data_IF_538274046908
#
_entry.id   IF_538274046908
#
_cell.length_a   1.000
_cell.length_b   1.000
_cell.length_c   1.000
_cell.angle_alpha   90.00
_cell.angle_beta   90.00
_cell.angle_gamma   90.00
#
_symmetry.space_group_name_H-M   'P 1'
#
loop_
_entity.id
_entity.type
_entity.pdbx_description
1 polymer ?
#
# COMPACT_ATOMS: atom_id res chain seq x y z
N UNK A 1 28.46 -28.48 -3.93
CA UNK A 1 28.24 -27.12 -4.46
C UNK A 1 27.17 -26.97 -5.53
N UNK A 2 25.62 -26.58 -4.94
CA UNK A 2 25.08 -25.81 -5.93
C UNK A 2 23.64 -25.14 -5.24
N UNK A 3 23.53 -24.71 -3.18
CA UNK A 3 22.61 -24.55 -2.99
C UNK A 3 22.97 -23.37 -2.83
N UNK A 4 24.11 -22.52 -2.57
CA UNK A 4 24.39 -21.24 -2.68
C UNK A 4 24.06 -20.26 -3.83
N UNK A 5 24.32 -20.54 -4.90
CA UNK A 5 24.23 -20.06 -6.45
C UNK A 5 22.17 -19.97 -6.50
N UNK A 6 21.58 -20.53 -6.27
CA UNK A 6 19.56 -20.58 -6.21
C UNK A 6 19.73 -19.38 -5.17
N UNK A 7 19.66 -19.45 -4.33
CA UNK A 7 19.41 -18.63 -2.73
C UNK A 7 20.14 -17.43 -3.53
N UNK A 8 21.21 -17.21 -3.88
CA UNK A 8 21.71 -15.66 -3.92
C UNK A 8 20.93 -15.15 -5.50
N UNK A 9 20.96 -16.19 -6.07
CA UNK A 9 20.29 -15.76 -7.65
C UNK A 9 18.42 -15.34 -7.31
N UNK A 10 17.89 -15.88 -6.42
CA UNK A 10 16.45 -15.34 -5.85
C UNK A 10 16.56 -14.26 -4.68
N UNK A 11 17.50 -14.09 -4.40
CA UNK A 11 17.73 -12.61 -3.47
C UNK A 11 18.06 -11.50 -4.22
N UNK A 12 18.87 -11.76 -5.21
CA UNK A 12 19.18 -10.67 -6.18
C UNK A 12 17.77 -10.27 -6.94
N UNK A 13 16.98 -11.29 -7.47
CA UNK A 13 15.89 -11.28 -8.35
C UNK A 13 14.68 -10.41 -7.30
N UNK A 14 14.82 -10.67 -6.25
CA UNK A 14 13.85 -10.07 -5.48
C UNK A 14 14.32 -8.50 -5.04
N UNK A 15 15.85 -8.38 -5.25
CA UNK A 15 16.14 -7.07 -4.66
C UNK A 15 15.93 -6.32 -5.81
N UNK A 16 15.88 -6.48 -7.04
CA UNK A 16 15.99 -5.32 -8.25
C UNK A 16 14.32 -5.73 -8.46
N UNK A 17 13.46 -7.01 -8.43
CA UNK A 17 11.88 -6.19 -8.26
C UNK A 17 11.38 -4.84 -6.94
N UNK A 18 12.09 -5.39 -5.86
CA UNK A 18 11.79 -4.64 -5.10
C UNK A 18 12.21 -3.32 -5.23
N UNK A 19 13.13 -2.41 -5.53
CA UNK A 19 13.45 -1.27 -6.72
C UNK A 19 12.76 -1.02 -7.79
N UNK A 20 12.77 -1.98 -8.49
CA UNK A 20 11.55 -1.28 -9.54
C UNK A 20 10.18 -1.04 -8.93
N UNK A 21 9.99 -1.45 -7.96
CA UNK A 21 8.46 -1.23 -7.33
C UNK A 21 8.29 -0.28 -6.69
N UNK A 22 9.28 -0.21 -5.84
CA UNK A 22 9.61 1.13 -5.51
C UNK A 22 10.11 2.54 -5.98
N UNK A 23 10.60 2.36 -7.40
CA UNK A 23 10.29 3.48 -8.32
C UNK A 23 9.22 3.62 -8.73
N UNK A 24 8.49 2.73 -9.37
CA UNK A 24 7.13 2.72 -9.39
C UNK A 24 5.96 3.41 -8.75
N UNK A 25 6.34 2.96 -7.48
CA UNK A 25 5.32 3.96 -6.43
C UNK A 25 5.82 5.21 -6.31
N UNK A 26 7.28 5.71 -6.62
CA UNK A 26 7.52 6.88 -6.32
C UNK A 26 6.80 7.85 -7.19
N UNK A 27 6.34 7.31 -8.49
CA UNK A 27 6.02 8.04 -9.60
C UNK A 27 4.76 8.20 -9.53
N UNK A 28 3.82 6.65 -8.71
CA UNK A 28 2.24 7.45 -8.25
C UNK A 28 2.47 8.46 -7.50
N UNK A 29 3.36 8.33 -6.84
CA UNK A 29 3.09 9.40 -5.75
C UNK A 29 3.07 10.94 -5.88
N UNK A 30 4.38 10.95 -6.92
CA UNK A 30 4.08 12.90 -7.81
C UNK A 30 3.07 12.86 -8.20
N UNK A 31 2.69 11.71 -9.24
CA UNK A 31 1.57 11.94 -9.77
C UNK A 31 0.70 12.64 -9.22
N UNK A 32 -0.04 11.79 -8.19
CA UNK A 32 -1.05 12.30 -7.06
C UNK A 32 -0.87 13.19 -6.58
N UNK A 33 0.42 13.48 -6.12
CA UNK A 33 0.92 14.77 -5.42
C UNK A 33 0.41 16.21 -6.47
N UNK A 34 0.91 15.41 -7.80
CA UNK A 34 0.48 17.04 -8.57
C UNK A 34 -0.92 17.06 -8.95
N UNK A 35 -1.71 16.10 -8.75
CA UNK A 35 -3.50 16.11 -9.24
C UNK A 35 -3.84 16.48 -7.91
N UNK A 36 -3.49 16.69 -6.57
CA UNK A 36 -3.88 16.83 -5.74
C UNK A 36 -3.73 18.62 -5.43
N UNK A 37 -2.67 19.11 -5.84
CA UNK A 37 -1.63 20.39 -5.47
C UNK A 37 -2.81 21.04 -6.88
N UNK A 38 -3.04 20.91 -8.10
CA UNK A 38 -3.57 21.47 -8.66
C UNK A 38 -5.19 21.92 -8.32
N UNK A 39 -5.08 23.13 -8.24
CA UNK A 39 -6.82 23.73 -8.16
C UNK A 39 -6.73 24.88 -9.49
N UNK A 40 -7.99 24.74 -10.37
CA UNK A 40 -9.04 22.89 -10.07
C UNK A 40 -7.42 21.98 -11.39
N UNK A 41 -8.09 20.52 -10.85
CA UNK A 41 -7.14 19.83 -11.46
C UNK A 41 -7.76 20.26 -13.02
N UNK A 42 -6.74 19.56 -13.87
CA UNK A 42 -6.88 19.37 -15.63
C UNK A 42 -6.79 17.26 -15.71
N UNK A 43 -7.24 17.62 -17.19
CA UNK A 43 -7.33 16.20 -17.87
C UNK A 43 -5.83 15.63 -17.90
N UNK A 44 -4.98 16.21 -17.81
CA UNK A 44 -3.47 15.94 -17.65
C UNK A 44 -3.39 15.39 -16.30
N UNK A 45 -3.65 16.24 -15.13
CA UNK A 45 -3.41 15.23 -13.83
C UNK A 45 -4.16 14.28 -13.80
N UNK A 46 -5.40 13.73 -14.16
CA UNK A 46 -6.43 13.06 -14.09
C UNK A 46 -5.85 11.57 -14.76
N UNK A 47 -5.39 12.01 -16.06
CA UNK A 47 -4.90 11.15 -16.77
C UNK A 47 -3.62 10.61 -16.58
N UNK A 48 -2.34 11.32 -16.78
CA UNK A 48 -0.75 11.14 -15.48
C UNK A 48 -1.21 10.47 -14.33
N UNK A 49 -2.27 10.67 -13.41
CA UNK A 49 -2.23 9.71 -12.76
C UNK A 49 -3.04 8.43 -12.69
N UNK A 50 -4.01 8.38 -13.58
CA UNK A 50 -4.08 6.89 -13.82
C UNK A 50 -3.43 5.77 -14.86
N UNK A 51 -2.81 6.36 -15.36
CA UNK A 51 -1.47 5.83 -16.18
C UNK A 51 -0.42 5.21 -15.34
N UNK A 52 0.39 5.80 -14.06
CA UNK A 52 0.94 5.77 -13.38
C UNK A 52 0.46 4.80 -12.04
N UNK A 53 -0.86 4.34 -12.51
CA UNK A 53 -1.41 3.57 -11.12
C UNK A 53 -1.45 2.47 -12.21
N UNK A 54 -1.88 2.32 -13.74
CA UNK A 54 -2.18 1.20 -14.57
C UNK A 54 -0.41 0.34 -14.67
N UNK A 55 0.38 1.64 -14.82
CA UNK A 55 1.76 0.53 -14.88
C UNK A 55 2.19 -0.08 -13.78
N UNK A 56 1.70 0.82 -12.26
CA UNK A 56 2.10 -0.15 -11.16
C UNK A 56 1.35 -1.62 -11.11
N UNK A 57 0.14 -1.55 -11.55
CA UNK A 57 -0.82 -2.44 -11.65
C UNK A 57 -0.49 -3.74 -12.49
N UNK A 58 -0.02 -3.44 -13.74
CA UNK A 58 1.14 -4.49 -14.32
C UNK A 58 1.78 -4.93 -14.05
N UNK A 59 2.53 -4.36 -13.15
CA UNK A 59 3.56 -5.07 -12.70
C UNK A 59 3.09 -5.46 -11.18
N UNK A 60 2.29 -5.71 -10.63
CA UNK A 60 1.96 -6.22 -9.49
C UNK A 60 0.89 -6.52 -9.62
N UNK A 61 0.51 -7.07 -10.67
CA UNK A 61 -1.46 -7.71 -10.97
C UNK A 61 -1.10 -9.06 -10.37
N UNK A 62 -0.12 -10.20 -10.22
CA UNK A 62 -0.11 -11.20 -9.91
C UNK A 62 -0.25 -11.33 -8.72
N UNK A 63 -0.74 -10.26 -7.44
CA UNK A 63 -0.61 -10.27 -6.36
C UNK A 63 -1.86 -10.05 -6.08
N UNK A 64 -2.51 -9.87 -6.76
CA UNK A 64 -4.42 -9.85 -7.11
C UNK A 64 -5.21 -10.91 -7.43
N UNK A 65 -4.60 -12.02 -7.71
CA UNK A 65 -5.18 -13.27 -8.72
C UNK A 65 -4.62 -14.10 -7.94
N UNK A 66 -4.73 -13.89 -6.61
CA UNK A 66 -4.30 -14.85 -5.59
C UNK A 66 -5.76 -15.30 -5.11
N UNK A 67 -6.28 -16.84 -4.42
CA UNK A 67 -7.85 -16.46 -4.25
C UNK A 67 -7.86 -16.46 -2.57
N UNK A 68 -7.25 -15.78 -2.49
CA UNK A 68 -7.45 -14.88 -0.92
C UNK A 68 -7.62 -13.27 -1.39
N UNK A 69 -7.20 -13.23 -2.15
CA UNK A 69 -7.33 -11.76 -2.96
C UNK A 69 -8.39 -11.28 -3.87
N UNK A 70 -9.04 -12.93 -4.75
CA UNK A 70 -9.65 -12.99 -5.76
C UNK A 70 -11.04 -11.70 -5.39
N UNK A 71 -11.73 -11.31 -4.61
CA UNK A 71 -12.64 -10.18 -4.76
C UNK A 71 -12.02 -8.91 -4.65
N UNK A 72 -10.82 -8.75 -4.11
CA UNK A 72 -9.87 -7.47 -4.73
C UNK A 72 -9.30 -7.09 -5.80
N UNK A 73 -8.85 -8.33 -6.71
CA UNK A 73 -8.52 -8.34 -7.92
C UNK A 73 -9.60 -7.73 -8.56
N UNK A 74 -10.59 -7.94 -8.25
CA UNK A 74 -12.43 -8.45 -9.15
C UNK A 74 -12.33 -6.80 -9.02
N UNK A 75 -12.39 -5.97 -8.14
CA UNK A 75 -12.64 -4.42 -7.78
C UNK A 75 -11.45 -3.59 -8.42
N UNK A 76 -10.49 -4.05 -8.35
CA UNK A 76 -9.07 -3.53 -8.68
C UNK A 76 -9.42 -3.53 -10.31
N UNK A 77 -9.68 -4.62 -10.97
CA UNK A 77 -10.04 -4.37 -12.69
C UNK A 77 -11.37 -3.66 -12.74
N UNK A 78 -12.35 -3.68 -12.16
CA UNK A 78 -12.84 -2.63 -12.23
C UNK A 78 -12.71 -1.25 -12.17
N UNK A 79 -12.08 -0.86 -11.17
CA UNK A 79 -11.45 0.18 -11.27
C UNK A 79 -10.34 0.59 -12.43
N UNK A 80 -9.78 -0.08 -12.87
CA UNK A 80 -9.12 -0.23 -13.96
C UNK A 80 -10.08 0.01 -15.49
N UNK A 81 -10.50 -0.63 -15.62
CA UNK A 81 -11.50 -1.07 -16.97
C UNK A 81 -12.51 0.98 -17.04
N UNK A 82 -12.56 1.00 -15.70
CA UNK A 82 -13.38 2.59 -15.55
C UNK A 82 -12.50 3.44 -15.90
N UNK A 83 -11.22 3.21 -15.59
CA UNK A 83 -10.39 4.58 -15.63
C UNK A 83 -10.09 4.85 -16.89
N UNK A 84 -9.70 3.52 -17.30
CA UNK A 84 -9.23 3.37 -18.95
C UNK A 84 -10.62 4.08 -19.86
N UNK A 85 -11.67 3.91 -19.47
CA UNK A 85 -12.72 4.07 -20.32
C UNK A 85 -12.89 5.99 -20.45
N UNK A 86 -12.54 6.15 -19.11
CA UNK A 86 -12.55 7.37 -18.52
C UNK A 86 -11.57 8.74 -19.23
N UNK A 87 -10.22 7.75 -19.43
CA UNK A 87 -9.44 8.53 -19.78
C UNK A 87 -9.05 8.63 -21.57
N UNK A 88 -9.93 7.72 -22.36
CA UNK A 88 -10.20 7.67 -23.39
C UNK A 88 -10.99 9.14 -23.85
N UNK A 89 -12.53 8.89 -22.81
CA UNK A 89 -13.09 9.71 -23.48
C UNK A 89 -12.49 11.06 -22.93
N UNK A 90 -11.67 11.57 -21.66
CA UNK A 90 -11.25 12.46 -21.41
C UNK A 90 -10.39 13.33 -22.34
N UNK A 91 -9.77 12.33 -23.57
CA UNK A 91 -8.37 12.57 -24.25
C UNK A 91 -9.35 12.93 -26.06
N UNK A 92 -10.41 12.06 -26.00
CA UNK A 92 -11.49 12.37 -27.41
C UNK A 92 -12.72 13.33 -27.31
N UNK A 93 -13.00 13.78 -26.49
CA UNK A 93 -14.24 14.39 -25.96
C UNK A 93 -14.00 16.31 -25.85
N UNK A 94 -14.34 17.00 -26.67
CA UNK A 94 -14.37 18.20 -26.02
C UNK A 94 -15.24 18.90 -25.04
N UNK A 95 -16.61 18.22 -24.52
CA UNK A 95 -17.23 18.67 -23.94
C UNK A 95 -17.34 18.08 -22.17
N UNK A 96 -15.94 17.81 -22.24
CA UNK A 96 -15.85 17.13 -20.81
C UNK A 96 -15.54 18.45 -19.74
N UNK A 97 -16.47 18.08 -18.80
CA UNK A 97 -16.61 18.99 -17.78
C UNK A 97 -15.65 18.28 -16.54
N UNK A 98 -15.23 19.76 -15.36
CA UNK A 98 -14.96 19.43 -14.04
C UNK A 98 -15.16 18.15 -13.52
N UNK A 99 -16.55 17.68 -13.74
CA UNK A 99 -17.33 16.99 -12.71
C UNK A 99 -16.90 15.38 -13.09
N UNK A 100 -16.09 14.98 -14.19
CA UNK A 100 -15.44 13.49 -14.70
C UNK A 100 -13.93 13.73 -14.85
N UNK A 101 -13.44 15.11 -14.61
CA UNK A 101 -12.18 14.80 -13.89
C UNK A 101 -11.73 14.44 -12.99
N UNK A 102 -12.68 15.15 -11.68
CA UNK A 102 -13.12 14.81 -10.46
C UNK A 102 -12.80 13.30 -10.28
N UNK A 103 -14.13 12.91 -11.02
CA UNK A 103 -14.32 11.22 -10.82
C UNK A 103 -13.55 10.51 -11.32
N UNK A 104 -12.72 10.94 -12.38
CA UNK A 104 -11.26 10.08 -12.49
C UNK A 104 -10.66 10.16 -11.34
N UNK A 105 -10.14 11.07 -11.24
CA UNK A 105 -9.12 11.32 -9.63
C UNK A 105 -9.69 10.29 -8.78
N UNK A 106 -11.26 10.15 -8.21
CA UNK A 106 -11.70 9.92 -7.29
C UNK A 106 -11.43 7.63 -7.45
N UNK A 107 -12.23 7.91 -8.70
CA UNK A 107 -11.29 6.40 -9.03
C UNK A 107 -9.84 6.07 -9.17
N UNK A 108 -9.39 6.93 -9.60
CA UNK A 108 -7.61 6.43 -9.31
C UNK A 108 -7.30 6.83 -7.91
N UNK A 109 -7.55 7.06 -6.94
CA UNK A 109 -7.37 7.11 -5.56
C UNK A 109 -8.19 5.75 -4.60
N UNK A 110 -8.69 5.30 -5.04
CA UNK A 110 -9.75 4.15 -5.05
C UNK A 110 -8.93 2.94 -5.31
N UNK A 111 -8.26 3.01 -6.79
CA UNK A 111 -7.56 2.07 -7.39
C UNK A 111 -6.22 1.97 -6.49
N UNK A 112 -5.65 3.02 -5.70
CA UNK A 112 -4.63 3.03 -5.52
C UNK A 112 -4.86 2.42 -4.13
N UNK A 113 -5.32 2.78 -3.32
CA UNK A 113 -5.88 2.38 -2.04
C UNK A 113 -6.35 1.03 -2.09
N UNK A 114 -7.21 0.19 -3.44
CA UNK A 114 -7.10 -0.98 -3.49
C UNK A 114 -5.69 -1.90 -3.16
N UNK A 115 -4.90 -1.03 -4.77
CA UNK A 115 -3.83 -2.11 -4.64
C UNK A 115 -3.04 -2.10 -3.58
N UNK A 116 -2.95 -0.63 -2.67
CA UNK A 116 -1.87 -0.95 -1.34
C UNK A 116 -2.35 -2.07 -0.62
N UNK A 117 -3.40 -2.12 -0.56
CA UNK A 117 -4.15 -3.10 0.71
C UNK A 117 -3.66 -4.70 0.01
N UNK A 118 -3.95 -4.37 -1.39
CA UNK A 118 -3.79 -6.09 -1.78
C UNK A 118 -1.75 -6.30 -1.22
N UNK A 119 -1.13 -5.45 -1.89
CA UNK A 119 0.37 -5.64 -1.77
C UNK A 119 0.50 -6.37 0.07
N UNK A 120 0.02 -5.09 0.70
CA UNK A 120 0.28 -4.84 2.20
C UNK A 120 -0.08 -6.81 2.69
N UNK A 121 -1.50 -7.53 2.20
CA UNK A 121 -1.85 -8.36 2.32
C UNK A 121 -0.92 -9.94 2.23
N UNK A 122 -0.16 -9.66 1.37
CA UNK A 122 0.94 -10.54 0.73
C UNK A 122 2.29 -10.55 1.26
N UNK A 123 2.51 -9.68 2.46
CA UNK A 123 3.81 -8.96 2.83
C UNK A 123 4.64 -8.70 2.11
N UNK A 124 4.28 -8.31 0.47
CA UNK A 124 5.64 -8.35 -0.69
C UNK A 124 5.40 -6.54 -0.80
N UNK A 125 5.84 -6.08 0.35
CA UNK A 125 6.22 -4.71 0.97
C UNK A 125 6.87 -4.67 2.06
N UNK A 126 7.10 -5.67 2.26
CA UNK A 126 7.66 -5.54 4.16
C UNK A 126 8.73 -6.71 4.10
N UNK A 127 9.27 -7.35 3.26
CA UNK A 127 10.16 -8.06 3.39
C UNK A 127 11.67 -6.90 3.95
N UNK A 128 11.30 -6.65 4.61
CA UNK A 128 12.44 -5.78 5.66
C UNK A 128 13.55 -6.96 5.58
N UNK A 129 14.53 -6.96 4.72
CA UNK A 129 15.66 -8.59 4.14
C UNK A 129 15.93 -8.74 5.74
N UNK A 130 15.88 -10.39 5.64
CA UNK A 130 16.70 -11.23 6.22
C UNK A 130 16.73 -10.80 8.07
N UNK A 131 16.10 -9.43 8.13
CA UNK A 131 15.93 -9.17 10.15
C UNK A 131 14.11 -8.54 9.80
N UNK A 132 13.57 -9.91 9.83
CA UNK A 132 12.46 -9.31 10.27
C UNK A 132 12.91 -8.68 12.19
N UNK A 133 12.49 -7.70 12.48
CA UNK A 133 12.72 -7.17 13.41
C UNK A 133 11.56 -7.43 13.79
N UNK A 134 11.13 -8.67 14.45
CA UNK A 134 9.75 -9.30 15.24
C UNK A 134 8.92 -8.58 14.79
N UNK A 135 8.34 -8.58 13.82
CA UNK A 135 7.16 -7.94 13.17
C UNK A 135 5.67 -7.65 13.84
N UNK A 136 5.30 -6.59 14.18
CA UNK A 136 4.07 -5.81 14.72
C UNK A 136 4.13 -6.10 16.59
N UNK A 137 4.08 -7.75 16.76
CA UNK A 137 4.36 -7.77 18.21
C UNK A 137 5.18 -7.18 18.70
N UNK A 138 6.73 -6.93 18.35
CA UNK A 138 7.58 -6.32 19.14
C UNK A 138 7.24 -4.22 19.57
N UNK A 139 6.33 -3.93 18.44
CA UNK A 139 6.04 -2.40 17.91
C UNK A 139 4.72 -2.53 19.08
N UNK A 140 4.15 -3.70 18.75
CA UNK A 140 2.76 -3.68 20.12
C UNK A 140 2.92 -4.27 21.63
N UNK A 141 4.14 -4.76 21.83
CA UNK A 141 4.90 -4.73 23.08
C UNK A 141 5.06 -3.59 23.78
N UNK A 142 5.93 -2.78 23.02
CA UNK A 142 5.70 -1.03 23.60
C UNK A 142 4.96 -0.07 23.57
N UNK A 143 3.78 -0.56 23.03
CA UNK A 143 2.41 -0.01 23.59
C UNK A 143 1.84 -0.45 24.74
N UNK A 144 2.29 -2.14 24.79
CA UNK A 144 1.63 -2.63 26.33
C UNK A 144 2.59 -2.52 27.21
N UNK A 145 4.03 -2.61 27.00
CA UNK A 145 4.95 -1.95 28.30
C UNK A 145 5.03 -0.63 28.89
N UNK A 146 4.19 0.65 28.15
CA UNK A 146 4.04 1.84 28.81
C UNK A 146 2.82 2.19 29.45
N UNK A 147 2.59 0.93 29.82
CA UNK A 147 0.91 0.95 30.69
C UNK A 147 1.08 0.48 31.86
N UNK A 148 2.59 -0.46 31.89
CA UNK A 148 2.32 -1.76 33.28
C UNK A 148 3.27 -1.37 33.88
N UNK A 149 3.75 -0.38 34.09
CA UNK A 149 5.16 0.04 35.25
C UNK A 149 4.65 0.54 36.26
N UNK A 150 2.98 0.97 36.88
CA UNK A 150 3.02 1.70 37.46
C UNK A 150 2.31 1.14 38.46
N UNK A 151 1.46 -0.33 38.32
CA UNK A 151 0.52 -1.08 39.05
C UNK A 151 1.55 -2.30 39.63
N UNK A 152 2.48 -2.38 40.20
CA UNK A 152 3.16 -3.65 40.67
C UNK A 152 4.46 -2.72 41.99
N UNK A 153 4.03 -2.57 42.98
CA UNK A 153 4.08 -2.39 43.87
C UNK A 153 3.57 -1.80 45.14
N UNK A 154 2.42 -2.85 45.41
CA UNK A 154 2.16 -2.87 47.27
C UNK A 154 1.13 -4.52 46.96
N UNK A 155 1.35 -5.39 47.35
CA UNK A 155 0.91 -6.53 47.56
C UNK A 155 -0.10 -6.27 49.13
N UNK A 156 -1.14 -6.49 49.12
CA UNK A 156 -1.62 -6.69 50.28
C UNK A 156 -1.67 -7.61 51.35
N UNK A 157 -0.97 -7.86 51.80
CA UNK A 157 0.09 -8.87 53.17
C UNK A 157 0.52 -8.30 54.29
N UNK A 158 0.62 -6.79 53.64
CA UNK A 158 1.59 -6.63 55.06
C UNK A 158 0.90 -4.87 55.76
N UNK A 159 -0.92 -5.24 55.84
CA UNK A 159 -1.23 -4.47 56.52
C UNK A 159 -1.60 -5.02 57.73
N UNK A 160 -1.91 -6.22 58.17
CA UNK A 160 -2.05 -6.84 59.28
C UNK A 160 -1.67 -6.92 60.88
N UNK A 161 -0.39 -6.63 60.26
CA UNK A 161 0.56 -6.80 61.86
C UNK A 161 1.08 -5.17 62.58
N UNK A 162 0.38 -4.09 62.23
CA UNK A 162 0.95 -2.96 62.86
C UNK A 162 -0.51 -2.21 63.71
N UNK A 163 -1.55 -3.09 63.76
CA UNK A 163 -2.64 -3.09 65.04
C UNK A 163 -2.83 -3.73 66.14
N UNK A 164 -1.50 -3.41 67.24
CA UNK A 164 -1.33 -3.70 68.52
C UNK A 164 -1.14 -2.73 69.04
#
# INVERSE_FOLDING_TARGET
MTDLSRDEIESHSSALTNIRIANLMRMVSIAEMEANNAIPPSIQHAVSYHNALLTLFFETSEAYDTGVNKTLGLEIERCVKLGEGMSFIMKSDPTITQQHIELSLLNSKKLRYLMHRGLQNLKYFFRFGKHDPKGIKEILSLFEGSGKKAIDNKKPEEIENEKK
#
